data_IF_439781215779
#
_entry.id   IF_439781215779
#
_cell.length_a   1.000
_cell.length_b   1.000
_cell.length_c   1.000
_cell.angle_alpha   90.00
_cell.angle_beta   90.00
_cell.angle_gamma   90.00
#
_symmetry.space_group_name_H-M   'P 1'
#
loop_
_entity.id
_entity.type
_entity.pdbx_description
1 polymer ?
#
# COMPACT_ATOMS: atom_id res chain seq x y z
N UNK A 1 7.50 9.31 -8.27
CA UNK A 1 7.51 7.82 -8.15
C UNK A 1 7.46 6.98 -7.32
N UNK A 2 6.86 5.99 -7.47
CA UNK A 2 6.53 5.11 -6.97
C UNK A 2 7.21 4.00 -6.02
N UNK A 3 7.77 3.20 -4.79
CA UNK A 3 8.02 2.23 -4.67
C UNK A 3 7.73 1.59 -3.50
N UNK A 4 7.25 0.14 -4.37
CA UNK A 4 6.31 -0.62 -3.99
C UNK A 4 7.13 -1.39 -2.80
N UNK A 5 6.50 -1.94 -1.80
CA UNK A 5 7.31 -2.82 -0.80
C UNK A 5 8.26 -3.51 -0.70
N UNK A 6 9.04 -3.97 -1.00
CA UNK A 6 9.90 -5.44 -0.40
C UNK A 6 8.80 -6.40 -0.02
N UNK A 7 7.65 -6.87 -0.97
CA UNK A 7 6.87 -7.84 -0.53
C UNK A 7 7.36 -9.11 -0.06
N UNK A 8 8.36 -9.31 -0.69
CA UNK A 8 9.57 -10.44 0.10
C UNK A 8 10.04 -9.99 1.55
N UNK A 9 10.59 -9.39 2.06
CA UNK A 9 10.85 -9.13 3.29
C UNK A 9 10.27 -9.42 4.66
N UNK A 10 8.96 -9.62 4.80
CA UNK A 10 7.59 -10.24 5.35
C UNK A 10 7.69 -11.90 5.47
N UNK A 11 8.40 -12.53 3.92
CA UNK A 11 8.74 -13.64 3.99
C UNK A 11 10.55 -14.33 4.34
N UNK A 12 11.39 -13.27 4.33
CA UNK A 12 12.54 -12.95 4.71
C UNK A 12 13.45 -12.94 3.78
N UNK A 13 12.95 -12.41 2.76
CA UNK A 13 13.97 -11.62 1.68
C UNK A 13 13.66 -10.16 1.55
N UNK A 14 15.08 -9.67 1.05
CA UNK A 14 15.20 -8.50 1.13
C UNK A 14 16.75 -8.28 0.31
N UNK A 15 16.64 -7.37 -0.87
CA UNK A 15 17.60 -6.90 -1.97
C UNK A 15 18.43 -6.19 -1.65
N UNK A 16 19.63 -7.07 -0.11
CA UNK A 16 20.55 -5.73 0.27
C UNK A 16 21.08 -5.03 -0.58
N UNK A 17 21.34 -3.71 -0.42
CA UNK A 17 21.99 -2.07 -0.81
C UNK A 17 20.50 -1.66 -1.58
N UNK A 18 19.42 -2.38 -1.48
CA UNK A 18 18.44 -1.14 -2.31
C UNK A 18 17.98 0.18 -1.47
N UNK A 19 17.70 -0.31 -0.37
CA UNK A 19 17.53 0.73 0.42
C UNK A 19 18.80 2.03 0.31
N UNK A 20 20.02 1.91 0.54
CA UNK A 20 20.92 2.89 0.55
C UNK A 20 20.78 3.22 -0.91
N UNK A 21 20.67 2.54 -2.53
CA UNK A 21 20.56 2.97 -3.60
C UNK A 21 19.01 4.29 -3.57
N UNK A 22 18.29 3.64 -2.75
CA UNK A 22 17.31 4.98 -2.81
C UNK A 22 17.49 5.99 -2.23
N UNK A 23 18.13 5.92 -1.23
CA UNK A 23 19.09 7.26 -0.28
C UNK A 23 20.06 8.08 -1.10
N UNK A 24 20.56 7.21 -1.97
CA UNK A 24 21.77 7.67 -2.99
C UNK A 24 20.94 8.35 -4.20
N UNK A 25 19.81 7.68 -4.69
CA UNK A 25 19.24 8.95 -5.89
C UNK A 25 18.56 9.81 -5.45
N UNK A 26 18.11 9.89 -4.59
CA UNK A 26 17.46 11.09 -3.62
C UNK A 26 18.38 12.25 -3.37
N UNK A 27 19.68 11.88 -3.39
CA UNK A 27 20.96 12.77 -3.07
C UNK A 27 21.60 13.68 -4.48
N UNK A 28 21.22 12.45 -5.61
CA UNK A 28 21.99 12.59 -6.57
C UNK A 28 20.84 13.55 -7.70
N UNK A 29 19.57 13.75 -7.30
CA UNK A 29 18.09 14.05 -8.32
C UNK A 29 17.66 14.39 -7.04
N UNK A 30 18.19 16.05 -6.62
CA UNK A 30 17.27 17.14 -5.86
C UNK A 30 15.98 17.28 -6.16
N UNK A 31 15.52 16.87 -7.61
CA UNK A 31 14.21 17.14 -7.67
C UNK A 31 13.32 16.11 -7.72
N UNK A 32 13.85 14.96 -7.55
CA UNK A 32 13.18 13.34 -7.28
C UNK A 32 12.89 13.06 -6.03
N UNK A 33 10.95 13.04 -6.13
CA UNK A 33 10.46 12.77 -5.40
C UNK A 33 9.72 11.36 -5.01
N UNK A 34 9.37 10.92 -3.98
CA UNK A 34 9.03 9.31 -4.57
C UNK A 34 7.76 8.56 -2.87
N UNK A 35 6.97 8.38 -3.42
CA UNK A 35 5.81 7.79 -2.61
C UNK A 35 6.49 6.01 -1.84
N UNK A 36 6.02 5.81 -1.23
CA UNK A 36 7.23 4.43 -0.46
C UNK A 36 5.60 3.61 0.42
N UNK A 37 5.59 2.22 0.16
CA UNK A 37 4.88 1.36 0.65
C UNK A 37 5.59 -0.04 1.00
N UNK A 38 6.29 0.12 2.11
CA UNK A 38 7.34 -0.66 2.14
C UNK A 38 6.94 -1.39 3.09
N UNK A 39 6.44 -2.65 3.18
CA UNK A 39 5.48 -3.50 4.35
C UNK A 39 6.42 -3.47 5.42
N UNK A 40 5.67 -2.67 7.08
CA UNK A 40 6.82 -2.05 7.97
C UNK A 40 7.45 -3.19 9.12
N UNK A 41 7.05 -4.61 8.44
CA UNK A 41 8.21 -5.64 9.03
C UNK A 41 9.86 -5.40 8.53
N UNK A 42 9.39 -5.53 7.28
CA UNK A 42 11.20 -5.05 6.04
C UNK A 42 11.42 -4.21 6.78
N UNK A 43 11.25 -3.31 7.71
CA UNK A 43 12.42 -2.25 8.49
C UNK A 43 13.32 -2.94 9.55
N UNK A 44 12.24 -3.98 10.00
CA UNK A 44 13.61 -5.19 10.68
C UNK A 44 14.24 -5.36 10.28
N UNK A 45 14.17 -6.41 9.25
CA UNK A 45 14.46 -6.76 8.41
C UNK A 45 15.87 -6.37 8.05
N UNK A 46 15.62 -4.56 6.84
CA UNK A 46 16.72 -4.10 6.61
C UNK A 46 17.69 -3.84 7.44
N UNK A 47 17.38 -3.26 8.86
CA UNK A 47 17.97 -2.96 10.15
C UNK A 47 19.19 -3.96 10.35
N UNK A 48 18.61 -5.50 10.20
CA UNK A 48 19.60 -6.45 10.56
C UNK A 48 20.53 -6.84 9.27
N UNK A 49 19.65 -6.67 8.27
CA UNK A 49 20.81 -7.09 6.79
C UNK A 49 21.40 -6.34 6.04
N UNK A 50 20.90 -4.88 6.32
CA UNK A 50 21.82 -3.47 5.50
C UNK A 50 21.54 -2.58 6.46
N UNK A 51 22.45 -2.88 7.98
CA UNK A 51 22.29 -1.68 8.63
C UNK A 51 23.27 -0.22 8.70
N UNK A 52 23.55 -0.27 7.46
CA UNK A 52 24.13 0.99 6.76
C UNK A 52 23.11 1.92 5.53
N UNK A 53 22.31 0.70 4.62
CA UNK A 53 21.50 1.49 4.22
C UNK A 53 20.10 1.79 5.00
N UNK A 54 19.90 1.42 5.91
CA UNK A 54 18.81 1.03 7.02
C UNK A 54 19.01 2.64 7.89
N UNK A 55 21.02 3.18 8.26
CA UNK A 55 20.93 4.39 8.85
C UNK A 55 21.03 5.04 7.94
N UNK A 56 21.53 5.35 6.82
CA UNK A 56 21.44 6.17 5.63
C UNK A 56 19.79 6.56 5.26
N UNK A 57 19.10 5.67 5.16
CA UNK A 57 17.35 5.73 4.93
C UNK A 57 16.75 7.09 5.97
N UNK A 58 17.30 6.28 6.84
CA UNK A 58 16.38 6.72 8.17
C UNK A 58 16.73 8.47 8.44
N UNK A 59 17.98 8.76 8.12
CA UNK A 59 18.72 10.32 8.10
C UNK A 59 17.60 11.02 7.00
N UNK A 60 17.72 9.94 5.91
CA UNK A 60 17.12 10.94 4.77
C UNK A 60 15.81 11.08 4.89
N UNK A 61 14.78 9.94 5.62
CA UNK A 61 13.24 10.20 5.88
C UNK A 61 13.33 10.91 6.63
N UNK A 62 13.97 11.31 8.05
CA UNK A 62 13.75 12.29 8.82
C UNK A 62 13.90 13.79 8.51
N UNK A 63 14.52 13.84 7.50
CA UNK A 63 14.67 15.91 6.72
C UNK A 63 13.83 15.83 5.62
N UNK A 64 13.06 14.48 4.91
CA UNK A 64 12.52 14.55 4.27
C UNK A 64 10.68 13.60 3.46
N UNK A 65 10.51 13.50 5.00
CA UNK A 65 9.48 13.01 5.02
C UNK A 65 8.41 14.18 5.98
N UNK A 66 8.92 15.27 6.19
CA UNK A 66 7.97 16.85 6.37
C UNK A 66 7.04 17.29 5.11
N UNK A 67 5.81 17.67 5.75
CA UNK A 67 4.86 17.79 4.89
C UNK A 67 5.03 18.54 3.71
N UNK A 68 6.76 19.66 3.37
CA UNK A 68 7.12 19.87 2.30
C UNK A 68 8.11 19.00 1.41
N UNK A 69 8.54 17.56 2.48
CA UNK A 69 9.14 16.67 1.79
C UNK A 69 9.47 15.75 0.57
N UNK A 70 9.93 15.15 0.20
CA UNK A 70 10.48 14.48 -1.22
C UNK A 70 10.06 13.22 -0.74
N UNK A 71 9.61 12.64 0.68
CA UNK A 71 9.43 10.98 0.37
C UNK A 71 7.81 11.41 1.54
N UNK A 72 7.05 10.22 0.88
CA UNK A 72 5.88 10.37 1.49
C UNK A 72 5.46 8.89 1.57
N UNK A 73 5.19 8.38 2.82
CA UNK A 73 4.56 6.62 3.37
C UNK A 73 3.16 7.07 3.05
N UNK A 74 3.02 6.20 2.25
CA UNK A 74 1.67 6.18 1.29
C UNK A 74 0.66 4.91 1.34
N UNK A 75 1.16 4.02 2.05
CA UNK A 75 0.66 2.76 2.52
C UNK A 75 1.44 2.69 4.18
N UNK A 76 0.98 2.62 5.39
CA UNK A 76 1.58 2.25 6.48
C UNK A 76 0.60 1.26 7.09
N UNK A 77 -0.03 0.02 6.24
CA UNK A 77 -0.52 -1.11 6.75
C UNK A 77 0.69 -2.05 6.91
N UNK A 78 0.18 -2.98 8.40
CA UNK A 78 0.93 -3.71 8.43
C UNK A 78 1.15 -4.86 7.85
N UNK A 79 0.30 -5.55 6.69
CA UNK A 79 0.70 -6.22 5.71
C UNK A 79 -0.53 -6.06 4.35
N UNK A 80 -0.68 -5.04 3.76
CA UNK A 80 -1.16 -4.79 2.46
C UNK A 80 -2.27 -5.72 2.32
N UNK A 81 -3.22 -5.90 3.16
CA UNK A 81 -4.47 -7.24 3.10
C UNK A 81 -5.56 -5.93 2.14
N UNK A 82 -6.13 -7.38 1.25
CA UNK A 82 -7.19 -6.84 0.58
C UNK A 82 -8.69 -6.69 1.59
N UNK A 83 -8.92 -5.16 1.72
CA UNK A 83 -9.83 -4.78 3.00
C UNK A 83 -11.33 -5.66 2.73
N UNK A 84 -11.96 -5.83 1.26
CA UNK A 84 -13.05 -6.69 1.23
C UNK A 84 -13.22 -8.18 1.56
N UNK A 85 -12.20 -8.37 1.94
CA UNK A 85 -11.98 -9.96 2.24
C UNK A 85 -11.62 -10.17 3.68
N UNK A 86 -11.47 -8.83 4.36
CA UNK A 86 -11.15 -9.12 5.86
C UNK A 86 -12.17 -8.15 6.64
N UNK A 87 -12.29 -8.21 8.01
CA UNK A 87 -13.26 -7.55 9.21
C UNK A 87 -13.06 -6.31 9.49
N UNK A 88 -13.93 -5.15 9.88
CA UNK A 88 -13.45 -3.74 9.84
C UNK A 88 -12.77 -3.92 11.08
N UNK A 89 -12.63 -5.17 12.10
CA UNK A 89 -11.53 -4.98 12.92
C UNK A 89 -10.01 -5.22 12.53
N UNK A 90 -10.02 -5.85 11.77
CA UNK A 90 -8.62 -6.20 10.78
C UNK A 90 -8.34 -5.13 9.87
N UNK A 91 -8.97 -3.96 9.60
CA UNK A 91 -8.81 -3.30 8.51
C UNK A 91 -8.17 -1.72 9.53
N UNK A 92 -8.81 -1.65 10.82
CA UNK A 92 -8.48 -1.08 11.94
C UNK A 92 -6.57 -1.53 12.40
N UNK A 93 -6.84 -2.87 12.99
CA UNK A 93 -5.62 -2.92 13.25
C UNK A 93 -4.29 -3.07 12.41
N UNK A 94 -4.47 -3.25 10.85
CA UNK A 94 -3.64 -3.07 9.99
C UNK A 94 -2.87 -1.36 9.76
N UNK A 95 -3.98 -0.53 10.12
CA UNK A 95 -3.16 0.79 10.42
C UNK A 95 -2.86 0.84 11.61
N UNK A 96 -3.03 0.35 12.30
CA UNK A 96 -2.62 0.13 13.83
C UNK A 96 -1.09 0.03 13.82
N UNK A 97 -1.00 -1.07 13.87
CA UNK A 97 0.33 -1.72 14.02
C UNK A 97 1.39 -1.77 13.15
N UNK A 98 0.90 -1.09 11.88
CA UNK A 98 1.72 -0.58 10.51
C UNK A 98 2.46 0.76 11.35
N UNK A 99 0.96 1.61 11.27
CA UNK A 99 1.94 2.98 11.82
C UNK A 99 2.72 3.19 13.10
N UNK A 100 2.44 2.26 13.86
CA UNK A 100 2.91 1.92 15.17
C UNK A 100 4.61 1.36 15.02
N UNK A 101 4.51 0.57 14.18
CA UNK A 101 5.77 -0.25 13.39
C UNK A 101 6.46 1.11 12.57
N UNK A 102 5.99 1.65 11.84
CA UNK A 102 6.72 2.30 11.27
C UNK A 102 7.21 3.33 11.86
N UNK A 103 6.31 4.14 13.11
CA UNK A 103 7.01 4.86 13.89
C UNK A 103 8.20 4.99 14.90
N UNK A 104 8.18 3.37 15.18
CA UNK A 104 9.58 3.11 16.19
C UNK A 104 10.82 3.29 15.39
N UNK A 105 10.86 3.15 13.69
CA UNK A 105 11.58 3.18 13.42
C UNK A 105 11.90 4.50 12.35
N UNK A 106 10.99 5.32 12.64
CA UNK A 106 10.86 6.39 12.11
C UNK A 106 9.90 7.77 12.43
N UNK A 107 10.34 7.85 13.76
CA UNK A 107 9.39 8.56 14.88
C UNK A 107 8.43 9.62 14.04
N UNK A 108 9.09 10.79 13.07
CA UNK A 108 9.04 11.73 12.66
C UNK A 108 7.88 11.41 11.13
N UNK A 109 7.98 10.22 10.87
CA UNK A 109 6.93 9.87 9.94
C UNK A 109 5.28 10.20 10.20
N UNK A 110 4.73 11.19 8.86
CA UNK A 110 3.51 11.42 9.02
C UNK A 110 2.76 10.98 7.99
N UNK A 111 1.42 10.37 8.15
CA UNK A 111 0.68 9.94 7.48
C UNK A 111 -0.31 10.46 6.76
N UNK A 112 0.05 11.28 5.39
CA UNK A 112 -1.26 12.03 4.96
C UNK A 112 -1.80 11.75 3.57
N UNK A 113 -1.75 11.21 2.86
CA UNK A 113 -1.98 9.97 1.92
C UNK A 113 -1.93 8.98 1.73
N UNK A 114 -3.20 8.21 1.46
CA UNK A 114 -3.14 6.55 1.34
C UNK A 114 -3.22 6.34 0.23
N UNK A 115 -2.47 5.80 -0.94
CA UNK A 115 -2.44 4.62 -1.74
C UNK A 115 -1.44 3.26 -1.35
N UNK A 116 -2.11 2.09 -2.68
CA UNK A 116 -1.84 1.35 -2.77
C UNK A 116 -1.19 0.66 -4.23
N UNK A 117 -0.40 -0.17 -4.46
CA UNK A 117 0.13 -0.48 -5.52
C UNK A 117 -1.10 -1.52 -6.06
N UNK A 118 -1.68 -2.66 -5.10
CA UNK A 118 -2.76 -3.16 -5.38
C UNK A 118 -3.94 -3.17 -4.24
N UNK A 119 -4.85 -3.59 -4.71
CA UNK A 119 -6.34 -3.60 -4.38
C UNK A 119 -7.00 -3.35 -3.35
N UNK A 120 -5.94 -3.00 -2.47
CA UNK A 120 -5.97 -2.41 -0.88
C UNK A 120 -7.54 -1.64 -0.24
N UNK A 121 -8.81 -1.68 -0.98
CA UNK A 121 -9.84 -0.72 -0.47
C UNK A 121 -10.84 -1.25 -0.21
N UNK A 122 -11.21 -0.98 0.47
CA UNK A 122 -13.34 -1.15 1.37
C UNK A 122 -14.19 0.02 0.93
N UNK A 123 -15.10 -0.09 0.73
CA UNK A 123 -16.55 1.12 1.36
C UNK A 123 -15.90 1.91 1.89
N UNK A 124 -15.84 1.32 3.67
CA UNK A 124 -15.64 1.86 4.92
C UNK A 124 -14.11 2.42 4.88
N UNK A 125 -12.84 2.04 3.93
CA UNK A 125 -11.93 2.94 4.30
C UNK A 125 -11.99 4.46 4.52
N UNK A 126 -12.92 5.29 3.43
CA UNK A 126 -12.51 6.77 3.55
C UNK A 126 -12.80 7.17 5.35
N UNK A 127 -13.89 6.35 6.02
CA UNK A 127 -14.35 6.42 7.51
C UNK A 127 -12.68 6.02 8.28
N UNK A 128 -12.25 5.18 8.22
CA UNK A 128 -11.08 4.64 8.57
C UNK A 128 -9.28 5.23 8.61
N UNK A 129 -9.44 6.02 7.37
CA UNK A 129 -8.32 6.91 7.21
C UNK A 129 -8.65 8.00 8.07
N UNK A 130 -9.71 8.91 7.79
CA UNK A 130 -9.83 9.90 8.46
C UNK A 130 -9.70 9.96 9.81
N UNK A 131 -10.12 8.73 10.73
CA UNK A 131 -9.59 8.30 12.28
C UNK A 131 -7.88 7.85 12.41
N UNK A 132 -7.44 7.81 10.96
CA UNK A 132 -6.04 8.13 11.64
C UNK A 132 -5.39 9.57 11.11
N UNK A 133 -6.34 9.69 10.23
CA UNK A 133 -5.28 11.37 10.29
C UNK A 133 -5.40 11.75 9.28
N UNK A 134 -5.55 10.63 8.09
CA UNK A 134 -5.39 10.89 6.39
C UNK A 134 -6.31 11.78 5.90
N UNK A 135 -5.82 12.77 4.90
CA UNK A 135 -6.33 14.07 4.32
C UNK A 135 -6.92 13.36 2.98
N UNK A 136 -5.88 12.28 2.13
CA UNK A 136 -6.27 12.24 1.08
C UNK A 136 -5.98 10.99 0.86
N UNK A 137 -6.38 10.32 -0.87
CA UNK A 137 -6.06 9.11 -1.33
C UNK A 137 -5.49 9.55 -2.73
N UNK A 138 -5.27 8.29 -2.95
CA UNK A 138 -4.85 7.79 -4.27
C UNK A 138 -5.59 6.34 -4.57
N UNK A 139 -6.60 6.67 -5.72
CA UNK A 139 -7.34 4.85 -6.47
C UNK A 139 -6.24 4.99 -7.78
N UNK A 140 -5.44 5.61 -8.02
CA UNK A 140 -4.91 4.82 -8.94
C UNK A 140 -4.10 4.17 -8.81
N UNK A 141 -4.24 2.37 -8.98
CA UNK A 141 -3.54 1.63 -8.98
C UNK A 141 -2.90 1.16 -9.89
N UNK A 142 -1.13 1.20 -9.32
CA UNK A 142 -0.05 0.84 -10.79
C UNK A 142 -0.36 -0.45 -11.63
N UNK A 143 -1.04 -1.30 -10.51
CA UNK A 143 -0.66 -2.92 -11.33
C UNK A 143 -2.30 -3.49 -12.13
N UNK A 144 -2.57 -1.86 -13.23
CA UNK A 144 -4.01 -2.93 -13.05
C UNK A 144 -4.65 -3.52 -14.18
N UNK A 145 -2.98 -4.58 -14.95
CA UNK A 145 -3.34 -5.69 -15.79
C UNK A 145 -3.55 -6.87 -14.69
N UNK A 146 -3.12 -6.56 -13.41
CA UNK A 146 -3.54 -7.94 -12.21
C UNK A 146 -5.27 -8.01 -12.06
N UNK A 147 -5.76 -7.01 -12.38
CA UNK A 147 -7.66 -6.78 -12.16
C UNK A 147 -7.53 -6.55 -10.73
N UNK A 148 -6.51 -5.44 -10.53
CA UNK A 148 -6.88 -4.46 -9.02
C UNK A 148 -7.41 -3.15 -9.25
N UNK A 149 -8.21 -2.65 -10.38
CA UNK A 149 -8.06 -1.34 -10.13
C UNK A 149 -9.51 -0.84 -10.07
N UNK A 150 -10.07 0.19 -9.33
CA UNK A 150 -11.26 1.02 -9.13
C UNK A 150 -11.79 0.99 -10.43
N UNK A 151 -13.30 1.56 -10.59
CA UNK A 151 -13.80 2.42 -11.69
C UNK A 151 -13.21 3.49 -12.08
N UNK A 152 -13.22 3.49 -13.52
CA UNK A 152 -12.74 4.84 -13.89
C UNK A 152 -13.49 6.24 -13.63
N UNK A 153 -13.13 7.03 -13.16
CA UNK A 153 -13.67 8.62 -12.92
C UNK A 153 -13.01 9.72 -14.57
N UNK A 154 -14.20 10.82 -14.20
CA UNK A 154 -13.90 11.70 -15.40
C UNK A 154 -12.68 12.87 -14.53
N UNK A 155 -12.16 13.04 -13.53
CA UNK A 155 -11.61 14.21 -12.88
C UNK A 155 -10.44 14.13 -12.28
N UNK A 156 -9.89 14.79 -12.29
CA UNK A 156 -8.50 15.06 -11.69
C UNK A 156 -8.58 14.69 -10.28
N UNK A 157 -9.58 15.36 -9.39
CA UNK A 157 -9.90 14.75 -7.98
C UNK A 157 -11.57 14.32 -7.75
N UNK A 158 -11.84 13.49 -7.11
CA UNK A 158 -12.74 13.56 -6.58
C UNK A 158 -12.95 13.39 -5.08
N UNK A 159 -14.22 12.96 -4.68
CA UNK A 159 -14.56 12.89 -3.36
C UNK A 159 -14.59 11.18 -3.07
N UNK A 160 -13.74 10.48 -2.37
CA UNK A 160 -14.35 9.37 -2.46
C UNK A 160 -14.97 9.25 -0.75
N UNK A 161 -16.15 8.36 -0.84
CA UNK A 161 -17.07 8.79 -0.24
C UNK A 161 -17.61 7.50 0.44
N UNK A 162 -17.22 7.60 2.00
CA UNK A 162 -17.61 6.18 2.80
C UNK A 162 -19.72 5.63 2.94
N UNK A 163 -19.75 4.55 3.32
CA UNK A 163 -21.13 4.56 3.71
C UNK A 163 -21.80 5.87 4.79
N UNK A 164 -21.24 6.29 5.47
CA UNK A 164 -21.33 7.42 6.54
C UNK A 164 -21.00 8.49 5.96
N UNK A 165 -21.17 8.92 4.77
CA UNK A 165 -20.74 9.99 4.48
C UNK A 165 -20.01 10.74 4.52
N UNK A 166 -18.50 10.17 5.12
CA UNK A 166 -17.53 10.50 5.48
C UNK A 166 -16.86 10.85 3.94
N UNK A 167 -16.22 11.88 3.61
CA UNK A 167 -15.43 12.40 2.26
C UNK A 167 -14.03 12.29 2.44
N UNK A 168 -13.80 11.79 1.49
CA UNK A 168 -11.51 12.03 1.52
C UNK A 168 -11.48 11.99 -0.44
N UNK A 169 -10.98 13.51 -0.25
CA UNK A 169 -10.20 14.15 -1.45
C UNK A 169 -9.21 12.94 -2.15
N UNK A 170 -9.41 12.79 -3.42
CA UNK A 170 -8.99 11.22 -3.92
C UNK A 170 -8.57 11.30 -5.34
N UNK A 171 -7.28 11.11 -6.24
CA UNK A 171 -6.79 11.30 -7.41
C UNK A 171 -7.51 10.00 -8.11
N UNK A 172 -8.40 9.71 -8.68
CA UNK A 172 -9.11 8.75 -9.73
C UNK A 172 -8.12 7.82 -10.34
N UNK A 173 -8.81 6.82 -10.50
CA UNK A 173 -8.08 6.46 -12.20
C UNK A 173 -9.21 7.09 -13.25
N UNK A 174 -7.90 8.03 -14.48
CA UNK A 174 -8.86 8.90 -15.12
C UNK A 174 -9.38 7.93 -16.62
N UNK A 175 -11.20 8.66 -16.68
CA UNK A 175 -11.89 7.95 -17.44
C UNK A 175 -11.59 7.91 -18.95
N UNK A 176 -10.35 8.78 -19.62
CA UNK A 176 -9.17 8.54 -20.47
C UNK A 176 -8.37 7.77 -20.49
N UNK A 177 -8.34 6.82 -19.36
CA UNK A 177 -7.14 5.82 -19.56
C UNK A 177 -7.81 4.41 -20.43
N UNK A 178 -7.13 4.51 -21.59
CA UNK A 178 -6.92 3.25 -22.12
C UNK A 178 -6.73 1.89 -21.59
N UNK A 179 -7.46 0.99 -21.07
CA UNK A 179 -6.57 -0.24 -20.64
C UNK A 179 -6.84 -1.74 -21.53
N UNK A 180 -6.02 -1.97 -22.40
CA UNK A 180 -5.99 -2.63 -23.54
C UNK A 180 -5.92 -3.66 -22.57
N UNK A 181 -6.10 -5.51 -22.81
CA UNK A 181 -6.00 -6.39 -22.41
C UNK A 181 -4.14 -6.65 -22.65
N UNK A 182 -3.62 -6.96 -21.25
CA UNK A 182 -2.26 -6.81 -21.81
C UNK A 182 -1.30 -5.79 -20.66
N UNK A 183 -2.16 -4.32 -20.82
CA UNK A 183 -1.68 -3.08 -20.41
C UNK A 183 -2.08 -3.34 -18.78
N UNK A 184 -0.99 -1.99 -18.18
CA UNK A 184 -1.41 -1.41 -16.64
C UNK A 184 -1.70 -0.18 -16.86
N UNK A 185 -1.83 0.37 -15.97
CA UNK A 185 -1.61 2.00 -15.36
C UNK A 185 0.18 2.72 -15.21
N UNK A 186 0.45 1.89 -15.13
CA UNK A 186 1.94 1.57 -15.40
C UNK A 186 2.86 2.07 -16.54
N UNK A 187 2.43 0.72 -17.49
CA UNK A 187 2.78 0.84 -18.78
C UNK A 187 1.94 1.63 -19.36
N UNK A 188 1.16 2.35 -19.24
CA UNK A 188 0.11 3.24 -19.98
C UNK A 188 1.52 4.70 -19.38
N UNK A 189 1.22 4.82 -18.52
CA UNK A 189 2.06 6.34 -17.78
C UNK A 189 3.53 6.18 -17.69
N UNK A 190 4.19 5.33 -17.68
CA UNK A 190 5.68 4.64 -18.06
C UNK A 190 6.11 5.76 -19.40
N UNK A 191 5.38 5.13 -20.12
CA UNK A 191 6.20 5.30 -21.62
C UNK A 191 5.92 6.85 -21.30
N UNK A 192 5.00 7.74 -21.21
CA UNK A 192 4.54 8.86 -20.95
C UNK A 192 4.19 9.89 -21.94
N UNK A 193 3.37 9.09 -23.14
CA UNK A 193 3.38 9.25 -24.02
C UNK A 193 2.45 10.53 -24.45
N UNK A 194 2.81 10.83 -25.49
CA UNK A 194 1.85 12.04 -26.16
C UNK A 194 0.40 11.88 -25.96
N UNK A 195 0.13 10.66 -26.83
CA UNK A 195 -0.97 10.71 -26.76
C UNK A 195 -2.18 10.10 -25.38
N UNK A 196 -1.33 9.73 -24.55
CA UNK A 196 -1.44 9.31 -23.31
C UNK A 196 -1.73 11.52 -22.52
N UNK A 197 -0.87 12.02 -22.41
CA UNK A 197 -0.86 13.71 -21.97
C UNK A 197 -2.19 14.25 -22.65
N UNK A 198 -2.26 14.14 -24.07
CA UNK A 198 -3.18 15.04 -24.86
C UNK A 198 -4.67 14.70 -24.56
N UNK A 199 -4.54 12.97 -24.46
CA UNK A 199 -6.00 12.41 -23.79
C UNK A 199 -6.48 13.31 -22.82
N UNK A 200 -5.61 12.79 -21.96
CA UNK A 200 -5.86 13.53 -20.07
C UNK A 200 -6.13 15.08 -20.60
N UNK A 201 -5.51 16.08 -21.20
CA UNK A 201 -5.79 17.43 -20.94
C UNK A 201 -7.12 17.60 -21.74
N UNK A 202 -7.50 16.92 -22.98
CA UNK A 202 -8.47 16.68 -23.82
C UNK A 202 -9.87 16.72 -23.49
N UNK A 203 -9.48 16.08 -21.95
CA UNK A 203 -10.63 15.55 -21.16
C UNK A 203 -10.73 16.69 -19.88
N UNK A 204 -10.00 17.30 -20.31
CA UNK A 204 -9.98 18.42 -18.91
C UNK A 204 -8.61 18.22 -17.62
N UNK A 205 -7.80 16.92 -17.84
CA UNK A 205 -7.57 16.98 -17.16
C UNK A 205 -6.10 18.25 -17.11
N UNK A 206 -6.00 18.93 -16.46
CA UNK A 206 -4.93 19.95 -16.35
C UNK A 206 -3.16 19.56 -16.03
N UNK A 207 -3.43 18.51 -14.91
CA UNK A 207 -2.18 18.18 -14.65
C UNK A 207 -2.08 16.37 -14.54
N UNK A 208 -1.89 16.08 -15.99
CA UNK A 208 -1.49 14.17 -15.68
C UNK A 208 -1.02 13.98 -15.02
N UNK A 209 -1.52 12.49 -14.39
CA UNK A 209 -0.24 11.99 -13.22
C UNK A 209 0.55 10.86 -14.55
N UNK A 210 1.94 11.02 -14.34
CA UNK A 210 2.71 9.85 -14.89
C UNK A 210 3.35 9.04 -13.35
N UNK A 211 3.14 7.82 -13.16
CA UNK A 211 3.78 7.11 -12.52
C UNK A 211 4.81 6.17 -12.65
N UNK A 212 5.89 5.98 -12.13
CA UNK A 212 7.07 4.87 -11.96
C UNK A 212 7.12 4.07 -11.05
N UNK A 213 6.78 2.98 -11.20
CA UNK A 213 6.45 2.08 -10.25
C UNK A 213 7.64 1.39 -9.45
N UNK A 214 8.60 0.72 -8.87
CA UNK A 214 9.45 -0.36 -8.55
C UNK A 214 8.85 -1.25 -7.54
N UNK A 215 8.77 -2.53 -8.03
CA UNK A 215 8.42 -3.51 -7.71
C UNK A 215 9.92 -4.18 -6.95
N UNK A 216 10.44 -3.51 -5.54
CA UNK A 216 11.56 -3.67 -5.00
C UNK A 216 12.10 -5.04 -4.42
N UNK A 217 11.16 -5.77 -4.19
CA UNK A 217 11.83 -7.17 -4.00
C UNK A 217 11.89 -8.26 -5.63
N UNK A 218 11.34 -7.74 -6.57
CA UNK A 218 11.51 -8.44 -7.75
C UNK A 218 12.49 -8.08 -8.66
N UNK A 219 12.38 -6.92 -8.54
CA UNK A 219 13.18 -6.08 -9.65
C UNK A 219 14.39 -6.13 -9.61
N UNK A 220 15.24 -6.32 -10.40
CA UNK A 220 17.12 -5.75 -10.89
C UNK A 220 17.00 -4.34 -11.67
N UNK A 221 16.22 -3.48 -11.77
CA UNK A 221 16.22 -2.64 -13.03
C UNK A 221 15.63 -1.26 -11.93
N UNK A 222 15.90 -1.29 -11.02
CA UNK A 222 15.70 0.49 -10.39
C UNK A 222 16.28 0.87 -11.39
N UNK A 223 17.53 1.80 -11.73
CA UNK A 223 17.88 2.38 -12.32
C UNK A 223 17.45 2.55 -14.11
N UNK A 224 16.60 1.77 -13.99
CA UNK A 224 15.56 1.84 -15.79
C UNK A 224 14.76 2.73 -15.90
N UNK A 225 13.81 3.45 -14.89
CA UNK A 225 12.74 4.13 -14.40
C UNK A 225 13.03 5.03 -16.08
N UNK A 226 12.15 5.33 -16.85
CA UNK A 226 12.29 6.38 -18.45
C UNK A 226 12.69 7.34 -17.94
N UNK A 227 12.80 7.97 -16.40
CA UNK A 227 12.81 9.47 -15.74
C UNK A 227 14.39 9.33 -15.26
N UNK A 228 14.73 8.20 -14.78
CA UNK A 228 16.40 7.70 -14.24
C UNK A 228 17.55 8.82 -14.79
N UNK A 229 17.61 9.50 -16.01
CA UNK A 229 18.82 9.86 -16.35
C UNK A 229 19.00 9.23 -17.50
N UNK A 230 18.18 8.27 -18.50
CA UNK A 230 18.37 7.75 -19.69
C UNK A 230 17.69 9.22 -20.58
N UNK A 231 18.02 8.62 -22.10
CA UNK A 231 17.69 9.79 -23.11
C UNK A 231 16.23 9.90 -23.27
N UNK A 232 15.35 10.90 -23.21
CA UNK A 232 14.21 10.85 -23.02
C UNK A 232 13.61 11.42 -24.06
N UNK A 233 14.74 11.63 -25.24
CA UNK A 233 14.07 12.19 -26.28
C UNK A 233 12.35 12.02 -27.26
N UNK A 234 12.22 10.36 -27.08
CA UNK A 234 11.29 9.33 -27.14
C UNK A 234 9.76 9.78 -26.24
N UNK A 235 9.97 10.50 -25.18
CA UNK A 235 8.99 10.59 -24.11
C UNK A 235 9.01 11.90 -23.69
N UNK A 236 7.89 11.88 -22.89
CA UNK A 236 7.71 13.35 -22.41
C UNK A 236 8.25 13.42 -20.88
N UNK A 237 9.76 14.24 -20.94
CA UNK A 237 9.87 14.23 -19.76
C UNK A 237 8.64 14.89 -18.37
N UNK A 238 8.57 14.26 -17.37
CA UNK A 238 7.92 14.99 -16.47
C UNK A 238 8.37 16.67 -15.85
N UNK A 239 7.35 17.50 -15.84
CA UNK A 239 7.29 18.89 -15.34
C UNK A 239 7.97 18.94 -14.09
N UNK A 240 7.47 17.83 -13.37
CA UNK A 240 7.42 18.16 -11.80
C UNK A 240 7.78 16.65 -11.54
N UNK A 241 8.51 16.24 -10.35
CA UNK A 241 8.09 14.92 -9.51
C UNK A 241 7.48 15.66 -8.13
N UNK A 242 6.58 14.94 -7.65
CA UNK A 242 5.70 15.24 -6.76
C UNK A 242 5.67 14.34 -5.69
N UNK A 243 5.54 14.21 -4.27
CA UNK A 243 4.46 13.14 -3.41
C UNK A 243 3.04 13.03 -3.86
N UNK A 244 2.03 12.53 -3.66
CA UNK A 244 0.87 12.26 -3.55
C UNK A 244 -0.13 13.45 -2.92
N UNK A 245 0.85 13.84 -1.57
CA UNK A 245 0.06 15.42 -0.62
C UNK A 245 0.53 15.85 -1.32
N UNK A 246 1.61 16.31 -2.37
CA UNK A 246 1.69 17.72 -2.40
C UNK A 246 1.39 18.26 -3.96
N UNK A 247 1.18 16.76 -4.80
CA UNK A 247 0.18 16.95 -6.17
C UNK A 247 -0.93 17.06 -6.22
N UNK A 248 -1.69 16.44 -4.75
CA UNK A 248 -3.28 17.38 -4.25
C UNK A 248 -3.41 18.02 -3.92
N UNK A 249 -2.21 19.42 -3.39
CA UNK A 249 -2.29 20.19 -2.97
C UNK A 249 -1.89 21.48 -3.74
N UNK A 250 -1.33 20.52 -4.56
CA UNK A 250 -1.26 21.93 -5.96
C UNK A 250 -2.37 21.70 -7.22
N UNK A 251 -3.31 20.94 -7.57
CA UNK A 251 -3.95 20.06 -8.08
C UNK A 251 -5.24 20.73 -7.95
N UNK A 252 -5.55 21.54 -6.36
CA UNK A 252 -6.96 21.93 -5.76
C UNK A 252 -7.59 22.48 -6.38
N UNK A 253 -7.01 23.13 -8.01
CA UNK A 253 -7.71 24.31 -8.51
C UNK A 253 -8.78 23.46 -9.48
N UNK A 254 -8.62 22.14 -10.06
CA UNK A 254 -9.09 21.12 -10.99
C UNK A 254 -9.71 19.95 -10.50
N UNK A 255 -9.97 20.41 -8.83
CA UNK A 255 -11.36 19.66 -7.79
C UNK A 255 -12.11 19.32 -8.58
N UNK A 256 -12.66 18.17 -9.27
CA UNK A 256 -14.58 18.10 -9.23
C UNK A 256 -14.87 17.95 -7.70
N UNK A 257 -16.44 18.68 -8.15
CA UNK A 257 -17.44 18.14 -6.71
C UNK A 257 -18.16 16.88 -7.14
N UNK A 258 -18.01 15.85 -7.74
CA UNK A 258 -18.17 14.76 -8.07
C UNK A 258 -17.66 13.94 -6.82
N UNK A 259 -18.91 13.01 -6.03
CA UNK A 259 -18.71 11.79 -5.50
C UNK A 259 -18.26 10.48 -6.09
N UNK A 260 -17.28 9.74 -5.63
CA UNK A 260 -17.36 8.61 -5.99
C UNK A 260 -17.45 7.65 -4.74
N UNK A 261 -18.20 6.40 -5.39
CA UNK A 261 -18.47 5.60 -3.91
C UNK A 261 -17.61 4.25 -4.47
N UNK A 262 -17.04 3.44 -3.78
CA UNK A 262 -16.12 1.96 -4.06
C UNK A 262 -17.46 1.22 -3.88
N UNK A 263 -17.64 0.34 -4.73
CA UNK A 263 -18.90 -0.72 -5.32
C UNK A 263 -18.54 -2.30 -5.47
N UNK A 264 -19.36 -2.85 -5.41
CA UNK A 264 -19.25 -4.36 -5.83
C UNK A 264 -18.46 -4.25 -7.16
N UNK A 265 -18.82 -3.34 -7.98
CA UNK A 265 -18.36 -3.02 -9.25
C UNK A 265 -16.65 -3.16 -9.21
N UNK A 266 -16.00 -2.43 -8.31
CA UNK A 266 -15.01 -2.15 -8.10
C UNK A 266 -14.07 -3.08 -7.71
N UNK A 267 -14.61 -4.04 -6.52
CA UNK A 267 -14.25 -5.46 -6.16
C UNK A 267 -14.05 -6.75 -7.29
N UNK A 268 -15.16 -6.69 -7.86
CA UNK A 268 -15.17 -7.40 -9.03
C UNK A 268 -14.19 -7.34 -9.67
N UNK A 269 -13.39 -6.01 -10.24
CA UNK A 269 -12.51 -6.26 -10.87
C UNK A 269 -10.90 -6.73 -10.24
N UNK A 270 -11.15 -6.75 -8.99
CA UNK A 270 -10.22 -7.27 -7.96
C UNK A 270 -10.21 -8.79 -8.12
N UNK A 271 -11.38 -9.40 -7.76
CA UNK A 271 -11.59 -10.57 -7.97
C UNK A 271 -10.71 -11.88 -8.91
N UNK A 272 -10.13 -11.32 -9.80
CA UNK A 272 -9.94 -12.16 -10.85
C UNK A 272 -8.55 -12.77 -10.52
N UNK A 273 -7.40 -12.14 -9.21
CA UNK A 273 -6.78 -12.79 -8.79
C UNK A 273 -7.03 -13.91 -7.09
N UNK A 274 -8.33 -13.08 -6.51
CA UNK A 274 -8.44 -14.08 -5.31
C UNK A 274 -9.65 -15.49 -5.80
N UNK A 275 -9.75 -16.01 -6.88
CA UNK A 275 -10.97 -16.44 -7.07
C UNK A 275 -10.27 -17.30 -6.67
N UNK A 276 -8.81 -17.92 -7.18
CA UNK A 276 -8.59 -19.31 -7.18
C UNK A 276 -8.14 -19.87 -5.55
N UNK A 277 -7.79 -18.59 -4.85
CA UNK A 277 -7.26 -18.39 -3.00
C UNK A 277 -7.64 -18.36 -2.45
N UNK A 278 -8.92 -17.43 -2.31
CA UNK A 278 -10.15 -17.12 -1.16
C UNK A 278 -10.54 -18.00 -1.03
N UNK A 279 -10.66 -19.43 -1.34
CA UNK A 279 -11.89 -20.36 -0.76
C UNK A 279 -10.96 -20.94 0.77
N UNK A 280 -10.11 -21.05 0.32
CA UNK A 280 -9.19 -22.21 1.20
C UNK A 280 -8.78 -21.25 2.45
N UNK A 281 -7.29 -20.96 2.42
CA UNK A 281 -6.63 -19.67 2.53
C UNK A 281 -7.54 -18.25 3.30
N UNK A 282 -8.60 -17.77 2.48
CA UNK A 282 -9.22 -17.18 3.54
C UNK A 282 -10.08 -17.54 4.17
N UNK A 283 -10.64 -18.93 4.20
CA UNK A 283 -11.30 -19.41 5.01
C UNK A 283 -10.48 -19.89 6.47
N UNK A 284 -9.36 -20.30 6.30
CA UNK A 284 -8.79 -20.51 7.30
C UNK A 284 -8.16 -19.17 8.22
N UNK A 285 -8.13 -18.05 7.62
CA UNK A 285 -7.24 -16.56 7.82
C UNK A 285 -8.84 -16.53 8.35
N UNK A 286 -9.91 -16.03 8.23
CA UNK A 286 -11.31 -16.06 8.57
C UNK A 286 -11.76 -16.84 10.07
N UNK A 287 -11.42 -17.72 10.10
CA UNK A 287 -11.34 -18.73 11.21
C UNK A 287 -10.46 -18.15 12.62
N UNK A 288 -9.10 -17.97 12.04
CA UNK A 288 -8.20 -17.06 13.19
C UNK A 288 -8.32 -15.90 13.90
N UNK A 289 -9.10 -14.96 12.77
CA UNK A 289 -9.82 -13.65 12.27
C UNK A 289 -10.66 -13.78 13.94
N UNK A 290 -11.50 -14.76 13.77
CA UNK A 290 -12.77 -14.93 14.56
C UNK A 290 -12.62 -15.47 15.55
N UNK A 291 -11.24 -15.93 15.68
CA UNK A 291 -10.72 -16.90 16.92
C UNK A 291 -10.04 -15.74 18.21
N UNK A 292 -9.00 -14.72 17.13
CA UNK A 292 -8.34 -13.51 18.00
C UNK A 292 -9.44 -12.31 18.89
N UNK A 293 -10.51 -11.93 17.82
CA UNK A 293 -11.46 -11.05 18.21
C UNK A 293 -12.57 -11.51 19.63
N UNK A 294 -12.53 -13.17 19.28
CA UNK A 294 -13.35 -13.14 20.88
C UNK A 294 -12.86 -13.82 21.93
N UNK A 295 -11.49 -14.20 21.70
CA UNK A 295 -11.00 -13.86 22.76
C UNK A 295 -10.08 -12.63 23.14
N UNK A 296 -10.01 -12.02 22.70
CA UNK A 296 -9.50 -10.32 23.03
C UNK A 296 -11.05 -9.76 24.01
N UNK A 297 -12.26 -10.02 23.71
CA UNK A 297 -13.13 -9.76 23.89
C UNK A 297 -13.70 -10.55 25.47
N UNK A 298 -13.40 -11.71 25.28
CA UNK A 298 -13.22 -12.70 26.64
C UNK A 298 -12.05 -12.09 27.72
N UNK A 299 -10.96 -11.86 26.91
CA UNK A 299 -9.89 -11.30 28.08
C UNK A 299 -10.44 -10.10 28.70
N UNK A 300 -10.76 -8.92 28.11
CA UNK A 300 -11.50 -7.99 28.72
C UNK A 300 -12.52 -8.36 29.76
N UNK A 301 -13.76 -9.13 29.29
CA UNK A 301 -14.61 -9.34 30.34
C UNK A 301 -13.67 -9.72 31.84
N UNK A 302 -13.05 -11.27 31.92
CA UNK A 302 -12.23 -11.47 32.29
C UNK A 302 -11.13 -10.20 33.14
N UNK A 303 -11.63 -9.22 32.60
CA UNK A 303 -9.86 -8.16 33.13
C UNK A 303 -10.92 -7.51 33.75
N UNK A 304 -12.20 -6.95 33.65
CA UNK A 304 -13.30 -5.98 33.81
C UNK A 304 -13.94 -6.79 35.49
N UNK A 305 -14.44 -7.79 35.11
CA UNK A 305 -15.25 -9.02 36.05
C UNK A 305 -14.55 -9.45 37.10
N UNK A 306 -13.15 -9.80 36.83
CA UNK A 306 -12.48 -10.98 37.50
C UNK A 306 -11.51 -10.68 38.12
N UNK A 307 -10.77 -9.45 37.46
CA UNK A 307 -9.49 -8.90 37.74
C UNK A 307 -8.17 -9.44 36.97
N UNK A 308 -8.45 -10.86 36.18
CA UNK A 308 -7.34 -10.73 34.98
C UNK A 308 -6.38 -10.07 35.01
N UNK A 309 -5.22 -10.43 34.81
CA UNK A 309 -4.02 -9.78 34.20
C UNK A 309 -4.49 -9.60 32.54
N UNK A 310 -3.80 -8.60 31.81
CA UNK A 310 -4.55 -8.37 30.10
C UNK A 310 -3.25 -9.48 29.66
N UNK A 311 -3.51 -10.52 28.72
CA UNK A 311 -2.66 -11.24 27.92
C UNK A 311 -1.63 -9.97 27.04
N UNK A 312 -1.06 -9.30 27.40
CA UNK A 312 -0.80 -8.24 26.49
C UNK A 312 -0.02 -8.97 25.02
N UNK A 313 1.34 -9.84 25.91
CA UNK A 313 2.11 -10.27 24.26
C UNK A 313 1.17 -11.55 23.88
N UNK A 314 0.75 -12.05 24.24
CA UNK A 314 -0.42 -13.21 23.36
C UNK A 314 -1.16 -12.61 22.46
N UNK A 315 -1.89 -11.57 22.50
CA UNK A 315 -2.81 -11.18 22.27
C UNK A 315 -2.46 -9.89 21.03
N UNK A 316 -1.02 -9.53 21.43
CA UNK A 316 -0.38 -8.65 20.27
C UNK A 316 0.93 -9.69 19.19
N UNK A 317 0.84 -11.50 19.61
CA UNK A 317 1.01 -12.07 18.65
C UNK A 317 0.19 -12.72 17.88
N UNK A 318 -0.64 -12.50 18.38
CA UNK A 318 -1.88 -13.59 17.72
C UNK A 318 -2.39 -12.41 16.67
N UNK A 319 -3.02 -10.98 17.00
CA UNK A 319 -2.87 -10.00 15.71
C UNK A 319 -1.50 -9.94 15.08
N UNK A 320 -0.50 -10.24 14.93
CA UNK A 320 0.26 -9.97 14.20
C UNK A 320 0.16 -11.22 13.30
N UNK A 321 0.27 -12.18 13.69
CA UNK A 321 0.01 -13.14 12.80
C UNK A 321 -1.21 -13.66 11.89
N UNK A 322 -2.06 -13.01 12.79
CA UNK A 322 -3.31 -12.49 11.89
C UNK A 322 -3.19 -11.61 10.80
N UNK A 323 -2.54 -10.73 10.86
CA UNK A 323 -2.58 -9.58 9.54
C UNK A 323 -1.48 -9.69 9.37
N UNK A 324 0.03 -10.71 9.29
CA UNK A 324 0.68 -11.01 8.08
C UNK A 324 -0.24 -12.14 6.97
N UNK A 325 -0.92 -12.74 7.81
CA UNK A 325 -1.92 -13.65 6.94
C UNK A 325 -2.84 -13.25 6.15
N UNK A 326 -3.06 -12.15 6.31
CA UNK A 326 -4.33 -11.49 5.47
C UNK A 326 -3.10 -10.81 4.26
N UNK A 327 -2.04 -10.76 3.88
CA UNK A 327 -1.39 -10.32 3.01
C UNK A 327 -2.01 -10.68 1.84
N UNK A 328 -1.84 -9.40 1.09
CA UNK A 328 -2.45 -9.96 -0.95
C UNK A 328 -1.40 -11.19 -1.52
N UNK A 329 -0.39 -11.28 -1.15
CA UNK A 329 0.14 -12.14 -2.24
C UNK A 329 0.30 -13.77 -1.27
N UNK A 330 0.08 -13.93 -0.41
CA UNK A 330 -0.34 -15.00 0.16
C UNK A 330 -1.61 -15.55 -0.14
N UNK A 331 -2.56 -14.78 -0.95
CA UNK A 331 -3.42 -15.24 -1.46
C UNK A 331 -3.83 -15.30 -3.02
N UNK A 332 -3.22 -14.51 -3.45
CA UNK A 332 -3.01 -14.54 -4.83
C UNK A 332 -1.74 -15.53 -5.56
N UNK A 333 -0.96 -15.86 -4.74
CA UNK A 333 0.33 -16.67 -5.76
C UNK A 333 0.73 -17.57 -4.28
N UNK A 334 -0.14 -18.06 -4.07
CA UNK A 334 0.40 -18.91 -2.47
C UNK A 334 1.00 -20.36 -2.71
N UNK A 335 1.71 -20.63 -4.39
CA UNK A 335 2.87 -21.35 -4.43
C UNK A 335 4.12 -20.55 -4.29
N UNK A 336 4.37 -19.45 -4.32
CA UNK A 336 5.42 -18.91 -4.31
C UNK A 336 6.61 -19.09 -3.29
N UNK A 337 7.40 -19.49 -3.10
CA UNK A 337 8.84 -19.94 -2.41
C UNK A 337 10.00 -19.14 -2.43
N UNK A 338 10.88 -18.83 -1.32
CA UNK A 338 12.23 -18.92 -1.51
C UNK A 338 12.81 -20.39 -1.28
N UNK A 339 13.81 -20.38 -2.15
CA UNK A 339 14.63 -21.56 -2.19
C UNK A 339 14.69 -21.93 -0.53
N UNK A 340 14.63 -23.28 -0.25
CA UNK A 340 14.79 -24.26 0.34
C UNK A 340 13.60 -23.11 1.57
N UNK A 341 12.70 -22.66 1.70
CA UNK A 341 11.54 -22.13 2.06
C UNK A 341 9.86 -22.62 2.22
N UNK A 342 9.52 -22.34 3.12
CA UNK A 342 8.18 -22.92 2.82
C UNK A 342 6.88 -22.09 1.81
N UNK A 343 6.10 -22.51 1.20
CA UNK A 343 5.36 -21.78 0.28
C UNK A 343 4.56 -21.01 1.20
N UNK A 344 4.10 -19.79 0.65
CA UNK A 344 3.42 -18.49 0.93
C UNK A 344 1.98 -19.23 1.90
N UNK A 345 1.30 -20.20 0.91
CA UNK A 345 0.35 -20.89 1.45
C UNK A 345 0.74 -21.56 3.33
N UNK A 346 1.89 -22.58 3.28
CA UNK A 346 2.31 -22.90 4.51
C UNK A 346 2.23 -22.24 5.47
N UNK A 347 3.50 -20.83 4.70
CA UNK A 347 3.31 -19.68 6.01
C UNK A 347 1.98 -19.19 6.49
N UNK A 348 0.95 -18.87 5.48
CA UNK A 348 -0.38 -18.55 6.22
C UNK A 348 -0.75 -19.80 7.31
N UNK A 349 -0.56 -20.93 6.93
CA UNK A 349 -1.12 -22.20 7.74
C UNK A 349 -0.22 -21.74 9.24
N UNK A 350 0.83 -21.75 9.02
CA UNK A 350 1.43 -21.44 10.47
C UNK A 350 1.19 -20.08 11.39
N UNK A 351 1.15 -19.16 10.54
CA UNK A 351 0.32 -17.86 11.53
C UNK A 351 -1.02 -18.04 11.93
N UNK A 352 -1.81 -18.38 10.72
CA UNK A 352 -3.14 -19.05 11.11
C UNK A 352 -2.95 -19.91 12.13
N UNK A 353 -2.37 -20.80 12.82
CA UNK A 353 -1.94 -22.01 13.57
C UNK A 353 -1.28 -20.99 15.17
N UNK A 354 -0.53 -20.17 15.04
CA UNK A 354 -0.04 -18.85 15.99
C UNK A 354 -1.50 -18.65 16.59
N UNK A 355 -1.52 -17.67 15.82
CA UNK A 355 -3.34 -16.58 16.05
C UNK A 355 -4.07 -17.99 16.94
N UNK A 356 -4.49 -18.94 16.67
CA UNK A 356 -5.21 -20.01 17.12
C UNK A 356 -4.95 -20.52 18.52
N UNK A 357 -3.60 -20.83 18.29
CA UNK A 357 -3.16 -20.59 19.39
C UNK A 357 -3.01 -19.92 20.82
N UNK A 358 -2.75 -18.56 20.39
CA UNK A 358 -2.88 -17.64 21.31
C UNK A 358 -3.97 -17.00 21.53
N UNK A 359 -5.48 -17.78 20.46
CA UNK A 359 -6.81 -17.02 21.13
C UNK A 359 -7.44 -18.11 22.00
N UNK A 360 -6.56 -19.18 22.43
CA UNK A 360 -7.22 -20.03 23.23
C UNK A 360 -6.88 -20.10 24.74
#
# INVERSE_FOLDING_TARGET
>A
YFIDGYHGGIYGHYPVGQTAFIAQKLRQNPNWNINIEIEPESWEVVRQRDPEGYEAFKRLFKDQSVESGRIEYVNPTYAQSYFFGTSGESAIRQFEYGMRLIQKHFPEAVFTTYSAEEPCFTSCLPYILKSFGFSYASTKNPNTMWGGYVSAYGGELVNWVGPDGTRLTTVPRYACEDLQPGSCWQSISWFNTKDYIHKCLDTGIQHPVGMCIQDAAWSHGWDKGPWLGQDTAAYYTPTAYKTWRNYIQDCSVGTTQDDWHFSQEDVLGGLMWGTQVMQRLAGEVRVAENAIVRAEKMAAYARLYKGMEWLTERIDEGWRTLLLSQHHDCWIVPYNQLQGKKTWAETVTDWTGVTNQNSR
#
